data_IF_893825545438
#
_entry.id   IF_893825545438
#
_cell.length_a   1.000
_cell.length_b   1.000
_cell.length_c   1.000
_cell.angle_alpha   90.00
_cell.angle_beta   90.00
_cell.angle_gamma   90.00
#
_symmetry.space_group_name_H-M   'P 1'
#
loop_
_entity.id
_entity.type
_entity.pdbx_description
1 polymer ?
#
# COMPACT_ATOMS: atom_id res chain seq x y z
N UNK A 1 -58.34 2.49 18.02
CA UNK A 1 -58.39 1.60 16.69
C UNK A 1 -57.03 2.99 16.20
N UNK A 2 -55.82 3.12 16.05
CA UNK A 2 -54.56 1.67 15.84
C UNK A 2 -53.09 1.93 17.06
N UNK A 3 -53.01 0.59 17.71
CA UNK A 3 -52.30 0.32 18.51
C UNK A 3 -51.11 0.03 17.76
N UNK A 4 -49.24 0.81 18.17
CA UNK A 4 -48.22 0.33 18.64
C UNK A 4 -47.97 -0.99 19.52
N UNK A 5 -47.24 -2.09 19.24
CA UNK A 5 -45.65 -2.11 20.05
C UNK A 5 -44.77 -2.42 19.15
N UNK A 6 -43.95 -2.22 20.00
CA UNK A 6 -42.27 -2.64 19.73
C UNK A 6 -42.35 -3.83 20.73
N UNK A 7 -41.18 -4.80 20.09
CA UNK A 7 -40.29 -5.50 21.02
C UNK A 7 -39.43 -6.16 20.62
N UNK A 8 -37.82 -5.88 20.65
CA UNK A 8 -36.64 -7.17 19.96
C UNK A 8 -37.26 -8.17 21.31
N UNK A 9 -36.48 -9.85 20.35
CA UNK A 9 -35.70 -10.62 21.74
C UNK A 9 -35.11 -11.35 20.26
N UNK A 10 -33.62 -11.41 20.51
CA UNK A 10 -32.29 -12.67 21.03
C UNK A 10 -32.67 -13.81 20.55
N UNK A 11 -31.82 -14.49 19.55
CA UNK A 11 -30.82 -15.52 19.48
C UNK A 11 -31.11 -16.93 19.77
N UNK A 12 -31.31 -18.05 18.99
CA UNK A 12 -30.85 -19.06 19.39
C UNK A 12 -30.61 -20.16 17.71
N UNK A 13 -29.21 -20.53 17.42
CA UNK A 13 -28.78 -22.10 17.40
C UNK A 13 -29.48 -23.09 16.47
N UNK A 14 -29.25 -23.38 15.52
CA UNK A 14 -29.28 -24.54 14.87
C UNK A 14 -28.08 -25.01 14.16
N UNK A 15 -27.33 -26.10 14.87
CA UNK A 15 -26.56 -27.10 14.60
C UNK A 15 -27.51 -28.32 13.58
N UNK A 16 -26.65 -28.03 12.55
CA UNK A 16 -26.83 -29.33 11.45
C UNK A 16 -25.74 -29.98 11.34
N UNK A 17 -25.35 -31.08 11.87
CA UNK A 17 -24.65 -32.61 11.44
C UNK A 17 -25.11 -32.88 10.16
N UNK A 18 -24.58 -33.02 9.11
CA UNK A 18 -24.45 -34.17 8.30
C UNK A 18 -23.14 -35.25 7.88
N UNK A 19 -23.32 -36.64 7.95
CA UNK A 19 -22.50 -37.24 7.92
C UNK A 19 -21.48 -37.69 6.90
N UNK A 20 -20.58 -38.33 7.23
CA UNK A 20 -19.56 -38.98 6.28
C UNK A 20 -20.85 -40.25 5.58
N UNK A 21 -20.54 -40.33 4.52
CA UNK A 21 -20.66 -41.64 3.86
C UNK A 21 -19.74 -41.84 2.79
N UNK A 22 -18.79 -42.68 2.70
CA UNK A 22 -18.08 -43.74 2.03
C UNK A 22 -18.98 -44.19 0.77
N UNK A 23 -18.49 -44.50 -0.73
CA UNK A 23 -18.83 -45.07 -1.74
C UNK A 23 -17.66 -45.16 -2.71
N UNK A 24 -17.23 -46.26 -3.73
CA UNK A 24 -16.01 -45.41 -4.33
C UNK A 24 -17.13 -45.48 -5.50
N UNK A 25 -16.00 -44.76 -6.53
CA UNK A 25 -16.58 -45.22 -8.15
C UNK A 25 -15.09 -44.55 -8.82
N UNK A 26 -14.21 -45.83 -9.36
CA UNK A 26 -13.39 -45.78 -10.57
C UNK A 26 -12.91 -44.68 -11.39
N UNK A 27 -12.44 -43.63 -11.99
CA UNK A 27 -12.23 -43.31 -13.18
C UNK A 27 -10.55 -42.78 -13.53
N UNK A 28 -9.95 -43.07 -14.34
CA UNK A 28 -8.80 -42.85 -15.79
C UNK A 28 -7.67 -41.51 -14.28
N UNK A 29 -6.50 -41.94 -14.81
CA UNK A 29 -5.25 -40.62 -14.53
C UNK A 29 -5.11 -40.32 -16.17
N UNK A 30 -5.69 -39.48 -16.79
CA UNK A 30 -4.85 -39.09 -17.77
C UNK A 30 -4.93 -37.63 -18.08
N UNK A 31 -4.78 -36.53 -17.72
CA UNK A 31 -4.86 -34.94 -18.07
C UNK A 31 -3.87 -34.06 -17.74
N UNK A 32 -3.56 -34.45 -16.03
CA UNK A 32 -2.10 -33.55 -15.56
C UNK A 32 -1.36 -34.07 -15.36
N UNK A 33 -0.20 -34.53 -16.46
CA UNK A 33 0.96 -34.48 -16.72
C UNK A 33 1.78 -33.57 -17.57
N UNK A 34 0.68 -33.01 -18.86
CA UNK A 34 0.91 -31.99 -19.53
C UNK A 34 1.36 -30.93 -19.57
N UNK A 35 0.80 -30.26 -18.50
CA UNK A 35 1.22 -28.48 -17.89
C UNK A 35 2.34 -28.59 -17.37
N UNK A 36 3.16 -29.42 -16.46
CA UNK A 36 3.99 -29.48 -15.75
C UNK A 36 5.31 -30.12 -16.52
N UNK A 37 5.20 -30.10 -17.57
CA UNK A 37 6.26 -30.41 -18.68
C UNK A 37 6.95 -28.95 -19.23
N UNK A 38 6.17 -28.66 -19.59
CA UNK A 38 6.06 -26.82 -20.41
C UNK A 38 6.57 -25.62 -19.43
N UNK A 39 6.55 -25.74 -18.03
CA UNK A 39 7.40 -24.76 -17.19
C UNK A 39 8.77 -25.24 -17.24
N UNK A 40 9.10 -26.19 -17.05
CA UNK A 40 10.30 -27.35 -16.52
C UNK A 40 11.37 -26.45 -17.85
N UNK A 41 10.46 -26.42 -19.04
CA UNK A 41 11.46 -26.44 -20.39
C UNK A 41 11.85 -25.20 -20.88
N UNK A 42 11.51 -23.91 -20.23
CA UNK A 42 11.60 -22.68 -20.16
C UNK A 42 12.27 -22.35 -18.90
N UNK A 43 12.33 -23.42 -17.92
CA UNK A 43 13.27 -22.69 -16.68
C UNK A 43 14.84 -23.31 -16.75
N UNK A 44 14.61 -24.13 -17.81
CA UNK A 44 16.25 -24.48 -18.51
C UNK A 44 17.46 -23.83 -19.22
N UNK A 45 16.85 -22.30 -19.40
CA UNK A 45 17.75 -22.01 -20.12
C UNK A 45 17.84 -20.39 -20.10
N UNK A 46 18.33 -20.11 -18.57
CA UNK A 46 18.75 -18.97 -17.81
C UNK A 46 19.25 -19.51 -16.25
N UNK A 47 20.01 -20.71 -16.60
CA UNK A 47 20.69 -21.13 -14.91
C UNK A 47 21.84 -20.09 -15.05
N UNK A 48 21.92 -19.32 -14.57
CA UNK A 48 23.01 -18.68 -13.41
C UNK A 48 22.74 -18.98 -12.26
N UNK A 49 23.32 -18.77 -11.25
CA UNK A 49 23.30 -18.96 -9.78
C UNK A 49 22.39 -17.93 -9.56
N UNK A 50 20.76 -17.66 -8.83
CA UNK A 50 20.52 -16.64 -8.19
C UNK A 50 21.50 -15.53 -8.11
N UNK A 51 21.49 -14.46 -8.21
CA UNK A 51 21.97 -13.24 -7.19
C UNK A 51 20.93 -12.84 -6.38
N UNK A 52 21.68 -13.27 -5.40
CA UNK A 52 21.24 -12.57 -4.48
C UNK A 52 21.51 -11.24 -4.40
N UNK A 53 20.50 -10.45 -3.48
CA UNK A 53 20.44 -9.02 -2.98
C UNK A 53 21.33 -8.64 -1.75
N UNK A 54 22.41 -9.83 -0.69
CA UNK A 54 22.36 -9.79 0.40
C UNK A 54 24.32 -9.16 -0.31
N UNK A 55 24.33 -7.84 0.42
CA UNK A 55 25.64 -7.23 0.67
C UNK A 55 25.49 -5.86 -0.05
N UNK A 56 24.09 -5.57 -1.02
CA UNK A 56 24.38 -4.93 -2.16
C UNK A 56 24.06 -3.44 -1.29
N UNK A 57 24.06 -2.36 -1.51
CA UNK A 57 24.11 -1.05 -0.74
C UNK A 57 23.16 -0.41 -1.87
N UNK A 58 22.39 0.33 -1.13
CA UNK A 58 21.38 1.52 -1.23
C UNK A 58 21.39 2.73 -1.08
N UNK A 59 21.67 3.71 -1.90
CA UNK A 59 21.20 5.31 -1.40
C UNK A 59 20.06 5.42 -1.43
N UNK A 60 19.57 6.18 -0.47
CA UNK A 60 18.65 6.65 -0.14
C UNK A 60 18.72 8.34 0.11
N UNK A 61 18.45 9.15 -1.22
CA UNK A 61 18.24 10.27 -0.80
C UNK A 61 17.41 11.60 -0.74
N UNK A 62 17.22 12.22 -0.23
CA UNK A 62 16.53 13.53 0.06
C UNK A 62 17.04 14.60 -0.89
N UNK A 63 17.00 15.08 -2.15
CA UNK A 63 17.75 15.92 -3.00
C UNK A 63 17.47 17.25 -2.51
N UNK A 64 16.27 17.67 -1.75
CA UNK A 64 15.58 18.91 -1.11
C UNK A 64 16.26 19.28 -0.16
N UNK A 65 16.66 18.39 0.56
CA UNK A 65 17.68 18.30 2.08
C UNK A 65 19.44 18.32 1.91
N UNK A 66 19.79 18.42 0.81
CA UNK A 66 20.88 17.73 0.49
C UNK A 66 21.35 16.70 1.31
N UNK A 67 20.76 15.44 1.64
CA UNK A 67 20.73 14.79 2.59
C UNK A 67 20.40 13.27 1.59
N UNK A 68 21.78 12.32 1.79
CA UNK A 68 21.85 11.01 1.39
C UNK A 68 22.18 10.05 2.36
N UNK A 69 21.99 8.58 2.44
CA UNK A 69 22.20 7.78 3.73
C UNK A 69 22.35 6.40 2.57
N UNK A 70 22.94 5.49 3.20
CA UNK A 70 23.27 4.66 2.39
C UNK A 70 22.92 3.22 3.35
N UNK A 71 21.81 2.78 2.87
CA UNK A 71 21.50 1.12 3.63
C UNK A 71 22.09 -0.14 3.26
N UNK A 72 22.66 -1.08 3.72
CA UNK A 72 23.15 -2.32 3.31
C UNK A 72 22.03 -3.45 3.38
N UNK A 73 21.87 -4.35 2.54
CA UNK A 73 20.97 -5.26 2.50
C UNK A 73 21.52 -6.51 3.24
N UNK A 74 20.79 -7.04 3.94
CA UNK A 74 21.47 -8.03 4.72
C UNK A 74 21.37 -9.47 4.69
N UNK A 75 19.99 -9.84 3.23
CA UNK A 75 19.56 -11.24 2.63
C UNK A 75 18.67 -11.76 3.79
N UNK A 76 18.20 -11.25 5.19
CA UNK A 76 17.20 -11.46 5.55
C UNK A 76 15.95 -12.21 4.92
N UNK A 77 15.62 -11.36 3.92
CA UNK A 77 14.12 -11.42 3.13
C UNK A 77 14.77 -11.35 1.53
N UNK A 78 15.39 -11.64 0.61
CA UNK A 78 15.96 -11.78 -0.54
C UNK A 78 14.98 -11.62 -1.54
N UNK A 79 13.73 -12.45 -1.90
CA UNK A 79 12.83 -11.90 -2.27
C UNK A 79 12.40 -10.66 -2.11
N UNK A 80 11.85 -9.98 -1.08
CA UNK A 80 11.69 -8.47 -1.00
C UNK A 80 12.74 -7.66 -1.53
N UNK A 81 13.60 -8.03 -1.23
CA UNK A 81 15.45 -7.18 -1.39
C UNK A 81 15.06 -7.09 -2.81
N UNK A 82 15.15 -8.41 -3.98
CA UNK A 82 15.28 -8.34 -4.51
C UNK A 82 14.37 -7.86 -5.67
N UNK A 83 13.49 -7.59 -5.38
CA UNK A 83 12.04 -7.20 -6.22
C UNK A 83 11.98 -5.79 -5.74
N UNK A 84 13.05 -5.35 -4.77
CA UNK A 84 13.11 -3.57 -4.09
C UNK A 84 14.38 -3.35 -5.59
N UNK A 85 14.96 -4.09 -5.47
CA UNK A 85 16.22 -3.92 -6.56
C UNK A 85 16.26 -3.69 -7.70
N UNK A 86 15.03 -4.31 -8.20
CA UNK A 86 15.16 -4.50 -9.49
C UNK A 86 13.78 -3.56 -10.00
N UNK A 87 13.57 -2.67 -8.78
CA UNK A 87 12.63 -1.61 -9.32
C UNK A 87 13.32 -0.12 -9.36
N UNK A 88 15.12 -0.09 -9.41
CA UNK A 88 15.62 0.36 -8.64
C UNK A 88 16.10 1.21 -10.10
N UNK A 89 16.28 2.99 -10.39
CA UNK A 89 16.09 3.79 -9.26
C UNK A 89 14.88 4.28 -9.48
N UNK A 90 14.05 4.63 -8.20
CA UNK A 90 12.92 5.02 -8.24
C UNK A 90 12.81 6.62 -7.09
N UNK A 91 11.48 7.74 -7.57
CA UNK A 91 11.66 8.44 -6.64
C UNK A 91 10.95 8.10 -6.34
N UNK A 92 10.35 8.84 -4.92
CA UNK A 92 9.00 8.82 -4.26
C UNK A 92 8.77 9.80 -3.42
N UNK A 93 6.99 10.43 -3.14
CA UNK A 93 6.70 11.10 -2.14
C UNK A 93 7.15 10.64 -0.47
N UNK A 94 7.81 11.42 -0.11
CA UNK A 94 8.28 10.64 1.07
C UNK A 94 7.22 11.11 2.35
N UNK A 95 6.76 10.48 3.08
CA UNK A 95 5.98 10.72 4.40
C UNK A 95 7.07 9.97 5.64
N UNK A 96 5.74 10.41 6.95
CA UNK A 96 6.43 10.34 7.99
C UNK A 96 4.91 9.81 8.71
N UNK A 97 5.46 8.57 9.21
CA UNK A 97 4.13 7.58 10.05
C UNK A 97 3.58 8.47 11.51
N UNK A 98 2.48 9.23 11.25
CA UNK A 98 1.69 9.86 11.85
C UNK A 98 1.06 9.33 13.51
N UNK A 99 1.35 8.02 13.48
CA UNK A 99 0.94 7.00 14.55
C UNK A 99 2.22 6.32 14.74
N UNK A 100 2.82 5.47 14.27
CA UNK A 100 4.10 4.76 14.72
C UNK A 100 5.13 4.98 15.29
N UNK A 101 5.35 6.28 15.58
CA UNK A 101 6.26 6.77 16.15
C UNK A 101 7.55 7.67 14.95
N UNK A 102 9.13 7.72 15.30
CA UNK A 102 10.05 8.03 14.47
C UNK A 102 10.20 7.01 13.65
N UNK A 103 9.49 7.05 12.31
CA UNK A 103 9.45 6.06 11.43
C UNK A 103 9.26 6.79 9.71
N UNK A 104 9.87 6.67 8.80
CA UNK A 104 10.04 7.35 7.57
C UNK A 104 9.21 5.99 6.65
N UNK A 105 8.14 6.61 5.95
CA UNK A 105 8.11 5.47 4.42
C UNK A 105 7.53 6.12 3.34
N UNK A 106 7.56 5.53 2.15
CA UNK A 106 7.11 6.07 1.21
C UNK A 106 6.58 4.96 0.41
N UNK A 107 5.92 5.38 -0.23
CA UNK A 107 5.16 3.92 -1.69
C UNK A 107 6.11 3.71 -2.50
N UNK A 108 6.58 2.51 -2.33
CA UNK A 108 7.80 2.28 -3.42
C UNK A 108 7.12 1.35 -4.61
N UNK A 109 7.09 1.97 -6.15
CA UNK A 109 6.51 1.59 -7.26
C UNK A 109 6.61 0.10 -7.31
N UNK A 110 6.49 -0.93 -6.49
CA UNK A 110 6.91 -2.24 -6.26
C UNK A 110 5.43 -2.91 -6.28
N UNK A 111 4.68 -3.27 -7.41
CA UNK A 111 3.27 -4.07 -7.04
C UNK A 111 3.84 -5.62 -6.47
N UNK A 112 4.68 -6.10 -6.52
CA UNK A 112 4.95 -7.24 -6.04
C UNK A 112 5.04 -7.18 -4.41
N UNK A 113 5.41 -6.03 -3.60
CA UNK A 113 5.28 -6.47 -2.64
C UNK A 113 4.34 -6.45 -1.77
N UNK A 114 2.51 -6.19 -2.51
CA UNK A 114 1.43 -6.71 -1.93
C UNK A 114 1.57 -7.54 -1.46
N UNK A 115 2.13 -8.64 -2.04
CA UNK A 115 1.92 -10.12 -2.42
C UNK A 115 3.40 -11.32 -2.00
N UNK A 116 3.98 -10.13 -1.93
CA UNK A 116 6.02 -11.42 -1.98
C UNK A 116 5.66 -11.74 -0.31
N UNK A 117 5.95 -12.89 -0.10
CA UNK A 117 6.36 -13.71 1.30
C UNK A 117 7.38 -12.93 2.33
N UNK A 118 7.93 -13.32 3.34
CA UNK A 118 8.47 -12.40 4.32
C UNK A 118 9.11 -13.99 4.80
N UNK A 119 10.07 -14.33 5.21
CA UNK A 119 11.02 -14.88 5.15
C UNK A 119 11.13 -14.75 6.94
N UNK A 120 11.47 -13.80 7.20
CA UNK A 120 12.26 -13.22 8.14
C UNK A 120 10.99 -12.25 8.66
N UNK A 121 10.73 -12.10 10.01
CA UNK A 121 9.87 -11.11 10.60
C UNK A 121 10.47 -10.46 11.93
N UNK A 122 10.41 -9.27 12.33
CA UNK A 122 10.66 -8.75 13.82
C UNK A 122 9.51 -9.05 14.37
N UNK A 123 8.95 -9.98 15.51
CA UNK A 123 7.97 -9.84 15.93
C UNK A 123 7.22 -8.30 16.13
N UNK A 124 8.17 -7.98 17.26
CA UNK A 124 7.80 -6.56 17.72
C UNK A 124 8.94 -5.65 16.97
N UNK A 125 8.44 -4.54 15.92
CA UNK A 125 9.34 -3.77 14.84
C UNK A 125 9.60 -2.40 16.10
N UNK A 126 9.17 -2.35 17.58
CA UNK A 126 10.17 -1.34 18.78
C UNK A 126 11.29 -1.99 18.68
N UNK A 127 11.50 -3.11 19.02
CA UNK A 127 12.78 -3.89 19.26
C UNK A 127 13.91 -3.80 18.09
N UNK A 128 13.15 -3.35 17.04
CA UNK A 128 14.24 -3.13 15.98
C UNK A 128 15.17 -2.34 15.78
N UNK A 129 16.96 -2.79 15.62
CA UNK A 129 17.83 -1.69 16.00
C UNK A 129 16.97 -0.50 14.93
N UNK A 130 17.48 0.95 15.03
CA UNK A 130 17.25 2.31 14.42
C UNK A 130 18.10 1.89 13.40
N UNK A 131 17.51 2.42 12.42
CA UNK A 131 18.46 2.38 11.11
C UNK A 131 17.78 1.18 9.94
N UNK A 132 16.84 0.25 10.62
CA UNK A 132 16.72 -0.86 10.30
C UNK A 132 15.46 -0.28 9.03
N UNK A 133 15.94 -1.03 8.00
CA UNK A 133 15.14 -0.47 6.46
C UNK A 133 14.09 -1.74 6.65
N UNK A 134 12.60 -1.74 6.34
CA UNK A 134 11.61 -2.63 6.19
C UNK A 134 10.67 -2.60 4.92
N UNK A 135 10.45 -3.39 3.82
CA UNK A 135 9.16 -3.69 3.17
C UNK A 135 8.41 -4.21 3.79
N UNK A 136 6.76 -3.83 3.58
CA UNK A 136 6.01 -4.32 4.02
C UNK A 136 4.71 -4.47 2.73
N UNK A 137 3.64 -5.42 3.08
CA UNK A 137 2.46 -5.83 1.81
C UNK A 137 1.78 -4.33 1.60
N UNK A 138 1.95 -3.46 2.70
CA UNK A 138 1.11 -2.04 2.31
C UNK A 138 1.98 -1.20 0.88
N UNK A 139 2.88 -1.66 0.39
CA UNK A 139 3.79 -1.38 -1.06
C UNK A 139 4.58 -0.48 -0.01
N UNK A 140 4.92 -0.29 0.98
CA UNK A 140 6.10 0.58 1.91
C UNK A 140 7.55 0.15 1.61
N UNK A 141 8.23 0.87 1.45
CA UNK A 141 10.17 1.15 2.09
C UNK A 141 9.77 1.91 3.09
N UNK A 142 9.92 1.49 4.18
CA UNK A 142 9.73 2.06 6.15
C UNK A 142 11.89 2.28 6.20
N UNK A 143 11.93 2.62 7.51
CA UNK A 143 13.31 3.24 7.84
C UNK A 143 12.90 3.61 9.57
N UNK A 144 13.11 2.88 10.24
CA UNK A 144 13.28 2.97 12.05
C UNK A 144 14.27 4.29 12.04
N UNK A 145 14.26 5.37 12.35
CA UNK A 145 15.34 6.20 12.80
C UNK A 145 15.07 6.95 14.68
N UNK A 146 14.18 5.80 15.01
CA UNK A 146 14.14 6.23 16.63
C UNK A 146 13.27 5.50 17.53
N UNK A 147 12.32 5.81 18.43
CA UNK A 147 11.26 5.43 19.24
C UNK A 147 10.05 4.84 18.31
N UNK A 148 9.62 3.80 18.33
CA UNK A 148 8.00 3.57 17.99
C UNK A 148 7.76 2.64 19.27
N UNK A 149 6.04 3.36 18.77
CA UNK A 149 4.58 3.02 19.58
C UNK A 149 4.39 1.71 19.03
N UNK A 150 4.34 1.65 17.71
CA UNK A 150 3.50 0.36 16.84
C UNK A 150 4.08 -0.99 17.41
N UNK A 151 3.63 -2.02 17.71
CA UNK A 151 4.13 -3.26 18.11
C UNK A 151 3.93 -4.46 16.81
N UNK A 152 3.50 -4.10 15.50
CA UNK A 152 3.51 -5.09 14.97
C UNK A 152 4.63 -4.96 14.34
N UNK A 153 4.37 -6.93 13.40
CA UNK A 153 5.66 -7.54 13.09
C UNK A 153 6.26 -6.80 11.83
N UNK A 154 7.45 -6.87 11.87
CA UNK A 154 7.47 -6.00 10.10
C UNK A 154 8.99 -6.85 9.52
N UNK A 155 9.18 -6.77 8.19
CA UNK A 155 9.87 -7.48 7.68
C UNK A 155 11.35 -6.57 7.00
N UNK A 156 12.21 -7.31 7.89
CA UNK A 156 13.30 -6.31 7.63
C UNK A 156 14.26 -6.27 6.39
N UNK A 157 14.50 -5.76 5.32
CA UNK A 157 15.69 -6.21 4.15
C UNK A 157 16.78 -5.70 4.17
N UNK A 158 16.83 -4.55 5.28
CA UNK A 158 18.69 -4.36 5.41
C UNK A 158 18.75 -2.89 6.51
N UNK A 159 19.65 -2.59 6.28
CA UNK A 159 20.06 -1.42 7.81
C UNK A 159 20.85 -0.13 6.86
N UNK A 160 20.65 1.09 7.46
CA UNK A 160 21.09 2.04 7.38
C UNK A 160 22.56 1.95 8.33
N UNK A 161 23.35 2.25 7.48
CA UNK A 161 24.89 2.59 7.95
C UNK A 161 25.19 3.42 9.18
N UNK A 162 26.15 2.85 10.44
CA UNK A 162 26.43 3.63 11.32
C UNK A 162 26.87 4.89 10.96
N UNK A 163 27.52 5.63 10.04
CA UNK A 163 28.09 6.55 9.96
C UNK A 163 27.02 7.27 9.32
N UNK A 164 26.04 6.69 8.45
CA UNK A 164 24.97 8.00 8.29
C UNK A 164 23.74 7.71 9.16
N UNK A 165 23.62 7.48 10.67
CA UNK A 165 22.68 7.47 11.37
C UNK A 165 21.79 8.95 11.73
N UNK A 166 23.10 10.04 12.09
CA UNK A 166 22.88 11.41 12.06
C UNK A 166 22.46 12.03 11.06
N UNK A 167 22.46 11.57 9.67
CA UNK A 167 21.55 11.96 8.57
C UNK A 167 20.46 11.47 8.17
N UNK A 168 20.50 10.62 9.02
CA UNK A 168 18.98 9.82 8.88
C UNK A 168 18.12 10.26 10.16
N UNK A 169 18.45 10.93 11.00
CA UNK A 169 17.57 11.51 12.05
C UNK A 169 17.79 13.05 11.37
N UNK A 170 18.00 13.91 10.96
CA UNK A 170 17.88 15.06 10.29
C UNK A 170 16.54 14.69 9.03
N UNK A 171 16.74 13.74 8.38
CA UNK A 171 15.62 13.70 7.52
C UNK A 171 14.88 13.18 7.97
N UNK A 172 14.73 12.69 9.23
CA UNK A 172 13.62 12.43 9.68
C UNK A 172 12.60 13.54 10.61
N UNK A 173 13.60 14.49 11.22
CA UNK A 173 12.85 15.85 11.69
C UNK A 173 12.19 16.74 10.47
N UNK A 174 12.98 16.75 9.59
CA UNK A 174 12.45 17.63 8.19
C UNK A 174 11.17 16.65 7.59
N UNK A 175 11.13 15.81 7.87
CA UNK A 175 9.80 15.18 7.06
C UNK A 175 8.53 15.54 8.27
N UNK A 176 8.95 15.29 9.51
CA UNK A 176 7.79 15.49 10.45
C UNK A 176 7.58 16.53 10.56
N UNK A 177 8.26 17.70 10.41
CA UNK A 177 8.00 19.00 10.03
C UNK A 177 7.33 19.26 8.78
N UNK A 178 7.75 18.78 7.67
CA UNK A 178 6.92 18.58 6.14
C UNK A 178 5.31 18.29 6.45
N UNK A 179 5.47 16.73 7.05
CA UNK A 179 3.77 16.29 7.14
C UNK A 179 3.07 17.07 8.12
N UNK A 180 3.86 17.62 8.99
CA UNK A 180 2.74 17.79 10.12
C UNK A 180 2.24 19.25 9.98
N UNK A 181 3.56 19.90 9.63
CA UNK A 181 2.81 21.56 9.75
C UNK A 181 3.42 22.24 8.36
N UNK A 182 4.46 22.25 7.83
CA UNK A 182 4.88 22.82 6.27
C UNK A 182 4.09 22.61 5.20
N UNK A 183 3.52 21.09 4.84
CA UNK A 183 3.12 20.67 3.75
C UNK A 183 4.05 20.65 2.86
N UNK A 184 5.73 21.36 2.43
CA UNK A 184 6.52 20.92 1.98
C UNK A 184 6.43 20.03 1.47
N UNK A 185 6.31 19.38 0.25
CA UNK A 185 6.16 18.21 -0.57
C UNK A 185 7.96 18.03 -0.50
N UNK A 186 8.73 16.91 0.38
CA UNK A 186 10.04 16.52 0.29
C UNK A 186 9.94 14.75 -0.21
N UNK A 187 10.68 14.78 -1.93
CA UNK A 187 11.15 13.80 -2.66
C UNK A 187 12.11 12.79 -1.98
N UNK A 188 12.09 11.55 -2.25
CA UNK A 188 12.86 10.67 -1.54
C UNK A 188 13.27 9.88 -2.99
N UNK A 189 14.63 9.42 -3.45
CA UNK A 189 15.07 9.03 -4.38
C UNK A 189 15.93 7.92 -3.89
N UNK A 190 15.64 6.69 -4.42
CA UNK A 190 16.44 5.42 -3.94
C UNK A 190 17.33 4.99 -4.90
N UNK A 191 18.31 4.43 -4.89
CA UNK A 191 19.48 4.29 -6.53
C UNK A 191 19.91 2.99 -5.56
N UNK A 192 20.89 1.95 -6.59
CA UNK A 192 22.01 1.50 -6.13
C UNK A 192 23.10 2.33 -6.35
N UNK A 193 23.51 2.17 -4.81
CA UNK A 193 25.03 2.87 -3.88
C UNK A 193 25.87 3.64 -5.64
N UNK A 194 26.04 5.03 -5.28
CA UNK A 194 27.44 5.19 -6.26
C UNK A 194 26.71 5.36 -7.76
N UNK A 195 25.48 5.06 -8.15
CA UNK A 195 24.73 5.17 -9.43
C UNK A 195 23.89 6.84 -9.61
N UNK A 196 23.90 6.52 -11.13
CA UNK A 196 23.24 8.28 -11.12
C UNK A 196 21.76 7.92 -10.75
N UNK A 197 20.85 9.05 -10.32
CA UNK A 197 19.34 9.05 -10.09
C UNK A 197 19.03 9.00 -11.59
N UNK A 198 17.42 8.84 -11.03
CA UNK A 198 16.39 8.46 -12.14
C UNK A 198 15.03 7.85 -11.14
N UNK A 199 13.72 8.17 -12.44
CA UNK A 199 12.65 7.73 -11.75
C UNK A 199 11.99 6.62 -12.94
N UNK A 200 11.39 5.69 -12.42
CA UNK A 200 10.14 4.58 -13.30
C UNK A 200 9.21 4.81 -12.62
N UNK A 201 7.94 4.31 -13.17
CA UNK A 201 7.31 3.53 -12.11
C UNK A 201 6.52 2.01 -13.28
N UNK A 202 6.35 1.39 -12.83
CA UNK A 202 5.94 -0.14 -13.64
C UNK A 202 4.26 0.23 -13.75
N UNK A 203 4.42 -0.48 -15.39
CA UNK A 203 3.36 -0.37 -15.87
C UNK A 203 3.19 -1.95 -16.05
N UNK A 204 1.74 -2.38 -15.29
CA UNK A 204 1.42 -3.70 -15.49
C UNK A 204 0.73 -4.07 -16.85
N UNK A 205 0.27 -5.60 -17.49
CA UNK A 205 -0.07 -5.61 -18.48
C UNK A 205 -1.44 -6.51 -18.64
N UNK A 206 -2.22 -6.60 -19.40
CA UNK A 206 -3.58 -7.23 -19.39
C UNK A 206 -3.50 -7.81 -20.66
N UNK A 207 -3.98 -8.87 -20.96
CA UNK A 207 -4.41 -9.23 -22.56
C UNK A 207 -6.00 -8.45 -23.13
N UNK A 208 -6.85 -8.67 -22.07
CA UNK A 208 -8.31 -7.84 -22.10
C UNK A 208 -7.76 -6.86 -22.84
N UNK A 209 -8.69 -6.11 -24.02
CA UNK A 209 -8.36 -4.76 -24.53
C UNK A 209 -8.57 -3.82 -23.62
N UNK A 210 -10.32 -3.83 -23.02
CA UNK A 210 -10.46 -2.82 -22.13
C UNK A 210 -10.11 -2.49 -20.65
N UNK A 211 -9.06 -4.29 -19.94
CA UNK A 211 -8.31 -3.95 -18.54
C UNK A 211 -7.16 -3.31 -19.07
N UNK A 212 -6.42 -3.64 -20.31
CA UNK A 212 -4.94 -3.09 -20.69
C UNK A 212 -5.11 -1.26 -20.96
N UNK A 213 -6.17 -1.02 -21.53
CA UNK A 213 -6.23 0.77 -21.56
C UNK A 213 -6.71 1.07 -20.25
N UNK A 214 -7.36 0.55 -19.40
CA UNK A 214 -7.43 1.47 -18.07
C UNK A 214 -6.47 1.04 -17.27
N UNK A 215 -5.48 -0.09 -17.17
CA UNK A 215 -4.46 0.04 -16.82
C UNK A 215 -3.16 1.49 -17.17
N UNK A 216 -2.97 1.54 -18.66
CA UNK A 216 -2.94 2.63 -18.97
C UNK A 216 -3.10 3.78 -18.93
N UNK A 217 -4.08 3.78 -18.66
CA UNK A 217 -4.76 5.42 -18.55
C UNK A 217 -4.69 5.38 -16.85
N UNK A 218 -4.52 4.64 -15.98
CA UNK A 218 -3.98 4.55 -14.37
C UNK A 218 -2.60 4.84 -14.20
N UNK A 219 -1.70 4.23 -14.77
CA UNK A 219 -0.25 4.37 -15.28
C UNK A 219 0.21 5.70 -15.74
N UNK A 220 -0.82 6.34 -16.17
CA UNK A 220 -0.50 7.42 -17.18
C UNK A 220 -0.90 8.71 -16.05
N UNK A 221 -2.04 8.68 -15.43
CA UNK A 221 -2.64 9.11 -14.24
C UNK A 221 -1.71 9.15 -12.94
N UNK A 222 -1.37 7.95 -12.65
CA UNK A 222 -0.16 7.54 -11.55
C UNK A 222 1.07 7.89 -11.39
N UNK A 223 1.51 8.19 -12.78
CA UNK A 223 3.35 8.87 -13.10
C UNK A 223 3.01 10.22 -12.62
N UNK A 224 1.76 11.08 -13.63
CA UNK A 224 1.17 12.41 -13.58
C UNK A 224 1.23 12.69 -11.87
N UNK A 225 0.68 12.06 -10.97
CA UNK A 225 0.43 12.35 -9.92
C UNK A 225 1.49 11.42 -8.54
N UNK A 226 2.64 11.13 -9.05
CA UNK A 226 3.49 10.54 -8.44
C UNK A 226 4.33 11.33 -7.44
N UNK A 227 5.11 12.51 -8.29
CA UNK A 227 5.99 13.78 -7.49
C UNK A 227 5.22 14.89 -7.80
N UNK A 228 4.21 14.91 -8.15
CA UNK A 228 3.05 16.21 -7.84
C UNK A 228 1.93 15.95 -7.00
N UNK A 229 1.37 16.93 -6.19
CA UNK A 229 0.11 16.82 -5.41
C UNK A 229 -1.15 16.39 -7.07
N UNK A 230 -2.28 15.68 -6.52
CA UNK A 230 -3.43 15.73 -7.00
C UNK A 230 -4.25 16.67 -7.19
N UNK A 231 -4.42 17.04 -7.97
CA UNK A 231 -5.01 18.64 -7.77
C UNK A 231 -6.93 18.05 -7.62
N UNK A 232 -7.29 17.17 -7.64
CA UNK A 232 -8.38 16.53 -6.94
C UNK A 232 -8.15 16.42 -5.27
N UNK A 233 -6.65 16.67 -4.78
CA UNK A 233 -6.65 16.21 -3.21
C UNK A 233 -6.05 17.80 -3.03
N UNK A 234 -5.60 18.56 -3.91
CA UNK A 234 -5.43 19.62 -3.76
C UNK A 234 -6.33 20.89 -3.46
N UNK A 235 -7.09 21.15 -4.34
CA UNK A 235 -8.74 21.35 -4.64
C UNK A 235 -9.19 21.35 -2.96
N UNK A 236 -9.24 19.85 -3.00
CA UNK A 236 -10.54 19.33 -1.40
C UNK A 236 -9.95 19.93 -0.21
N UNK A 237 -8.42 20.35 -0.18
CA UNK A 237 -7.97 20.84 0.98
C UNK A 237 -7.55 22.21 1.17
N UNK A 238 -8.01 22.83 0.02
CA UNK A 238 -8.09 24.49 -0.16
C UNK A 238 -10.05 24.60 -0.08
N UNK A 239 -10.71 23.33 -0.09
CA UNK A 239 -11.72 23.47 0.43
C UNK A 239 -13.07 23.81 -0.69
N UNK A 240 -12.55 23.55 -1.93
CA UNK A 240 -12.95 23.53 -3.54
C UNK A 240 -13.43 22.08 -3.69
N UNK A 241 -14.52 21.53 -3.51
CA UNK A 241 -15.19 20.17 -3.30
C UNK A 241 -16.58 20.59 -4.45
N UNK A 242 -16.65 20.33 -5.84
CA UNK A 242 -17.71 20.61 -6.80
C UNK A 242 -18.87 19.98 -5.84
N UNK A 243 -19.15 18.44 -5.62
CA UNK A 243 -20.91 18.70 -5.29
C UNK A 243 -20.91 18.91 -3.82
N UNK A 244 -20.11 19.74 -3.30
CA UNK A 244 -20.88 21.06 -1.61
C UNK A 244 -20.65 20.04 -0.47
N UNK A 245 -19.87 18.72 -0.91
CA UNK A 245 -19.63 17.82 -0.06
C UNK A 245 -18.61 18.68 1.73
N UNK A 246 -20.00 18.35 2.91
CA UNK A 246 -19.63 19.00 4.12
C UNK A 246 -20.25 19.52 4.93
N UNK A 247 -20.73 18.98 5.77
CA UNK A 247 -21.88 19.41 6.91
C UNK A 247 -21.44 20.65 7.31
N UNK A 248 -22.94 22.02 7.30
CA UNK A 248 -22.21 23.15 7.46
C UNK A 248 -21.55 23.94 7.44
N UNK A 249 -21.43 23.71 5.74
CA UNK A 249 -19.89 24.68 4.90
C UNK A 249 -18.40 24.37 5.28
N UNK A 250 -18.72 22.94 6.47
CA UNK A 250 -16.86 22.51 6.76
C UNK A 250 -16.63 21.48 5.78
N UNK A 251 -15.26 21.87 5.40
CA UNK A 251 -14.32 20.42 4.86
C UNK A 251 -13.59 19.58 5.77
N UNK A 252 -13.12 20.29 7.09
CA UNK A 252 -12.51 18.95 7.56
C UNK A 252 -13.07 18.05 7.86
N UNK A 253 -14.60 17.41 8.02
CA UNK A 253 -14.90 15.95 7.91
C UNK A 253 -14.87 15.52 6.69
N UNK A 254 -15.33 16.04 5.72
CA UNK A 254 -14.68 15.74 4.16
C UNK A 254 -13.35 14.95 4.06
N UNK A 255 -12.37 15.70 4.51
CA UNK A 255 -11.01 15.71 4.81
C UNK A 255 -10.70 14.41 5.32
N UNK A 256 -11.42 14.06 6.63
CA UNK A 256 -11.06 13.09 7.55
C UNK A 256 -12.21 11.81 6.91
N UNK A 257 -12.88 12.06 6.04
CA UNK A 257 -13.21 10.61 5.60
C UNK A 257 -12.67 10.22 4.03
N UNK A 258 -12.06 11.30 3.62
CA UNK A 258 -11.42 11.03 2.50
C UNK A 258 -10.03 10.26 2.72
N UNK A 259 -9.24 10.69 3.83
CA UNK A 259 -8.39 9.77 4.57
C UNK A 259 -8.58 8.85 5.09
N UNK A 260 -9.36 8.96 5.74
CA UNK A 260 -9.96 7.42 5.96
C UNK A 260 -9.97 6.21 5.14
N UNK A 261 -11.11 6.67 4.38
CA UNK A 261 -11.20 5.64 3.25
C UNK A 261 -10.72 5.12 1.98
N UNK A 262 -9.68 6.04 1.80
CA UNK A 262 -8.94 5.91 0.34
C UNK A 262 -8.35 5.44 0.95
N UNK A 263 -7.42 5.01 1.94
CA UNK A 263 -6.17 4.19 2.57
C UNK A 263 -6.57 2.54 2.94
N UNK A 264 -7.16 2.46 3.16
CA UNK A 264 -7.89 0.83 3.04
C UNK A 264 -8.44 0.12 1.93
N UNK A 265 -8.91 1.23 1.28
CA UNK A 265 -9.23 0.90 -0.28
C UNK A 265 -8.03 0.25 -0.79
N UNK A 266 -6.99 1.36 -0.88
CA UNK A 266 -5.56 0.35 -1.66
C UNK A 266 -4.78 -0.50 -0.98
N UNK A 267 -4.90 -0.59 0.29
CA UNK A 267 -3.43 -1.59 1.15
C UNK A 267 -4.33 -2.48 1.78
N UNK A 268 -5.91 -2.38 1.75
CA UNK A 268 -6.59 -3.43 2.69
C UNK A 268 -7.59 -4.50 1.32
N UNK A 269 -8.68 -3.66 0.57
CA UNK A 269 -8.90 -4.09 -0.37
C UNK A 269 -8.65 -4.29 -1.92
N UNK A 270 -7.89 -3.40 -2.26
CA UNK A 270 -7.34 -3.66 -3.48
C UNK A 270 -5.99 -4.43 -3.01
N UNK A 271 -5.06 -4.39 -2.07
CA UNK A 271 -3.82 -4.90 -1.95
C UNK A 271 -4.39 -6.70 -1.42
N UNK A 272 -5.61 -6.76 -0.84
CA UNK A 272 -6.31 -7.96 -0.57
C UNK A 272 -6.33 -9.15 -1.51
N UNK A 273 -7.03 -8.12 -2.46
CA UNK A 273 -7.79 -8.66 -3.76
C UNK A 273 -6.07 -9.36 -4.84
N UNK A 274 -6.00 -8.14 -4.40
CA UNK A 274 -3.94 -9.45 -5.40
C UNK A 274 -3.50 -10.27 -4.64
N UNK A 275 -3.48 -10.25 -3.28
CA UNK A 275 -2.87 -11.30 -2.06
C UNK A 275 -4.09 -12.43 -2.80
N UNK A 276 -5.54 -12.62 -2.80
CA UNK A 276 -6.30 -13.14 -2.61
C UNK A 276 -6.02 -14.04 -4.30
N UNK A 277 -5.97 -13.30 -5.04
CA UNK A 277 -5.65 -14.24 -6.67
C UNK A 277 -4.48 -14.68 -6.84
N UNK A 278 -3.15 -14.00 -6.21
CA UNK A 278 -1.86 -14.60 -6.04
C UNK A 278 -2.15 -16.00 -5.09
N UNK A 279 -2.67 -16.11 -4.16
CA UNK A 279 -3.31 -17.04 -3.29
C UNK A 279 -3.90 -18.83 -4.02
N UNK A 280 -4.21 -18.51 -5.01
CA UNK A 280 -5.03 -19.48 -5.94
C UNK A 280 -6.67 -19.30 -6.07
N UNK A 281 -7.04 -18.05 -5.06
CA UNK A 281 -8.93 -18.04 -4.80
C UNK A 281 -9.65 -17.91 -6.09
N UNK A 282 -10.97 -18.74 -6.49
CA UNK A 282 -11.65 -19.24 -7.59
C UNK A 282 -11.69 -18.08 -7.90
N UNK A 283 -11.59 -17.06 -9.27
CA UNK A 283 -11.69 -16.46 -9.99
C UNK A 283 -13.22 -16.12 -10.06
N UNK A 284 -14.17 -16.50 -9.64
CA UNK A 284 -15.60 -16.53 -9.38
C UNK A 284 -15.96 -15.47 -8.03
N UNK A 285 -15.44 -16.21 -7.17
CA UNK A 285 -14.96 -15.80 -5.63
C UNK A 285 -14.29 -14.62 -6.05
N UNK A 286 -13.07 -13.81 -6.75
CA UNK A 286 -12.51 -12.56 -6.28
C UNK A 286 -13.71 -11.53 -7.05
N UNK A 287 -14.67 -12.18 -8.35
CA UNK A 287 -15.34 -11.29 -8.81
C UNK A 287 -16.33 -10.38 -8.08
N UNK A 288 -17.03 -11.69 -7.14
CA UNK A 288 -17.71 -11.41 -6.14
C UNK A 288 -17.53 -10.24 -4.82
N UNK A 289 -16.35 -10.81 -4.56
CA UNK A 289 -15.34 -9.85 -3.42
C UNK A 289 -15.23 -8.48 -4.09
N UNK A 290 -14.79 -8.57 -5.07
CA UNK A 290 -14.50 -7.16 -6.07
C UNK A 290 -15.83 -6.23 -6.28
N UNK A 291 -17.09 -6.58 -6.18
CA UNK A 291 -18.12 -6.31 -6.44
C UNK A 291 -18.53 -5.65 -4.85
N UNK A 292 -18.41 -6.39 -4.00
CA UNK A 292 -19.07 -5.79 -2.63
C UNK A 292 -17.79 -5.02 -2.06
N UNK A 293 -16.79 -5.28 -2.11
CA UNK A 293 -15.85 -3.99 -1.94
C UNK A 293 -14.94 -3.03 -2.26
N UNK A 294 -15.18 -3.24 -3.44
CA UNK A 294 -15.04 -1.76 -4.48
C UNK A 294 -15.77 -0.58 -4.84
N UNK A 295 -17.08 -0.80 -4.70
CA UNK A 295 -18.18 -0.12 -5.12
C UNK A 295 -18.16 1.29 -4.34
N UNK A 296 -19.00 1.03 -3.57
CA UNK A 296 -19.09 1.76 -2.41
C UNK A 296 -18.42 2.72 -1.60
N UNK A 297 -17.32 2.16 -1.54
CA UNK A 297 -16.00 3.11 -1.04
C UNK A 297 -15.88 4.27 -2.10
N UNK A 298 -15.69 3.89 -3.42
CA UNK A 298 -14.95 4.33 -4.25
C UNK A 298 -16.11 5.03 -5.38
N UNK A 299 -17.49 5.05 -5.31
CA UNK A 299 -18.76 6.01 -5.10
C UNK A 299 -18.58 7.46 -4.30
N UNK A 300 -18.56 7.18 -3.10
CA UNK A 300 -18.60 7.56 -2.23
C UNK A 300 -17.35 9.00 -2.21
N UNK A 301 -15.98 8.26 -2.42
CA UNK A 301 -14.74 9.31 -2.28
C UNK A 301 -15.13 10.13 -3.77
N UNK A 302 -15.71 9.95 -5.06
CA UNK A 302 -16.08 10.23 -6.00
C UNK A 302 -17.11 11.46 -5.66
N UNK A 303 -17.99 11.13 -4.93
CA UNK A 303 -18.88 12.16 -4.43
C UNK A 303 -18.15 13.42 -3.56
N UNK A 304 -17.00 12.77 -2.93
CA UNK A 304 -16.07 13.58 -1.89
C UNK A 304 -14.88 14.58 -3.05
N UNK A 305 -15.10 13.74 -4.28
CA UNK A 305 -14.44 14.76 -5.28
C UNK A 305 -12.88 14.22 -5.98
N UNK A 306 -13.01 13.08 -5.49
CA UNK A 306 -12.20 11.67 -6.21
C UNK A 306 -12.55 11.24 -7.44
N UNK A 307 -13.18 12.20 -8.29
CA UNK A 307 -13.70 11.33 -9.55
C UNK A 307 -13.14 10.68 -10.70
N UNK A 308 -11.54 10.77 -10.45
CA UNK A 308 -11.27 9.86 -11.47
C UNK A 308 -11.04 8.51 -10.56
N UNK A 309 -10.70 8.48 -9.72
CA UNK A 309 -10.80 7.27 -8.76
C UNK A 309 -12.48 6.35 -9.53
N UNK A 310 -12.96 6.83 -8.63
CA UNK A 310 -14.37 6.71 -9.20
C UNK A 310 -14.93 6.01 -10.79
N UNK A 311 -14.24 7.25 -11.80
CA UNK A 311 -14.06 6.90 -13.06
C UNK A 311 -13.32 5.54 -13.56
N UNK A 312 -12.25 5.24 -12.79
CA UNK A 312 -11.51 3.96 -12.71
C UNK A 312 -11.76 2.78 -12.35
N UNK A 313 -12.79 2.90 -11.11
CA UNK A 313 -13.34 1.72 -10.60
C UNK A 313 -14.85 1.57 -11.36
N UNK A 314 -15.40 2.38 -12.09
CA UNK A 314 -16.43 1.73 -12.98
C UNK A 314 -15.91 1.01 -14.14
N UNK A 315 -15.23 1.44 -14.55
CA UNK A 315 -14.19 0.98 -15.77
C UNK A 315 -13.88 -0.49 -14.94
N UNK A 316 -12.78 -0.77 -14.51
CA UNK A 316 -12.72 -1.68 -13.90
C UNK A 316 -14.59 -2.74 -13.49
N UNK A 317 -15.33 -2.53 -12.90
CA UNK A 317 -16.34 -3.42 -12.63
C UNK A 317 -16.89 -3.56 -14.24
N UNK A 318 -17.13 -3.06 -15.05
CA UNK A 318 -17.44 -2.99 -16.34
C UNK A 318 -16.63 -4.17 -16.96
N UNK A 319 -15.58 -4.23 -17.07
CA UNK A 319 -15.09 -5.45 -17.86
C UNK A 319 -14.36 -6.73 -16.88
N UNK A 320 -14.74 -6.95 -15.16
CA UNK A 320 -14.88 -7.78 -14.44
C UNK A 320 -14.86 -9.16 -14.56
N UNK A 321 -16.24 -9.21 -15.42
CA UNK A 321 -16.50 -10.55 -15.84
C UNK A 321 -16.27 -11.33 -17.15
N UNK A 322 -15.27 -10.12 -17.70
CA UNK A 322 -14.30 -11.08 -18.85
C UNK A 322 -12.82 -11.45 -18.28
N UNK A 323 -12.78 -10.91 -17.40
CA UNK A 323 -10.49 -10.90 -16.84
C UNK A 323 -10.52 -12.43 -16.45
N UNK A 324 -9.60 -12.84 -17.06
CA UNK A 324 -8.68 -14.37 -16.33
C UNK A 324 -8.21 -13.69 -14.93
N UNK A 325 -7.34 -14.34 -14.51
CA UNK A 325 -6.98 -14.16 -13.17
C UNK A 325 -5.51 -13.55 -13.20
N UNK A 326 -4.93 -13.56 -14.56
CA UNK A 326 -3.93 -12.43 -15.03
C UNK A 326 -4.09 -11.22 -15.53
N UNK A 327 -5.38 -11.15 -16.16
CA UNK A 327 -5.90 -9.78 -16.03
C UNK A 327 -6.16 -9.13 -15.11
N UNK A 328 -7.36 -9.96 -14.36
CA UNK A 328 -7.42 -9.58 -12.90
C UNK A 328 -6.29 -8.71 -11.65
N UNK A 329 -5.76 -9.70 -11.84
CA UNK A 329 -4.30 -9.39 -10.96
C UNK A 329 -3.63 -8.05 -11.37
N UNK A 330 -3.41 -7.83 -12.72
CA UNK A 330 -3.15 -7.17 -13.65
C UNK A 330 -3.52 -5.61 -13.02
N UNK A 331 -4.83 -5.46 -13.31
CA UNK A 331 -5.91 -4.49 -12.76
C UNK A 331 -5.95 -4.04 -11.20
N UNK A 332 -6.09 -5.11 -10.46
CA UNK A 332 -5.96 -4.97 -9.03
C UNK A 332 -4.60 -4.18 -8.73
N UNK A 333 -3.88 -4.93 -9.33
CA UNK A 333 -2.18 -4.34 -8.62
C UNK A 333 -1.98 -3.15 -9.20
N UNK A 334 -2.39 -2.57 -10.03
CA UNK A 334 -2.41 -1.22 -10.87
C UNK A 334 -3.16 -0.65 -9.95
N UNK A 335 -4.11 -0.82 -9.69
CA UNK A 335 -5.60 0.12 -9.00
C UNK A 335 -4.64 0.45 -7.08
N UNK A 336 -4.31 -0.87 -7.34
CA UNK A 336 -3.59 -0.32 -5.42
C UNK A 336 -2.41 0.77 -5.68
N UNK A 337 -1.71 0.49 -6.66
CA UNK A 337 -0.64 1.63 -6.62
C UNK A 337 -1.20 3.02 -7.28
N UNK A 338 -1.91 3.10 -7.55
CA UNK A 338 -2.49 4.35 -7.72
C UNK A 338 -3.14 4.69 -6.42
N UNK A 339 -3.98 4.42 -6.00
CA UNK A 339 -4.64 4.65 -4.94
C UNK A 339 -3.47 4.74 -3.71
N UNK A 340 -2.73 3.66 -3.31
CA UNK A 340 -1.58 3.75 -2.46
C UNK A 340 -0.80 4.78 -2.55
N UNK A 341 -0.99 5.73 -4.25
CA UNK A 341 -0.43 7.41 -4.55
C UNK A 341 -1.19 7.85 -3.56
N UNK A 342 -2.58 8.10 -4.28
CA UNK A 342 -3.62 9.18 -3.49
C UNK A 342 -3.16 9.06 -1.86
N UNK A 343 -3.45 7.89 -1.28
CA UNK A 343 -2.93 7.48 0.63
C UNK A 343 -1.65 8.29 0.79
N UNK A 344 -0.57 8.45 -0.05
CA UNK A 344 0.38 8.94 0.74
C UNK A 344 0.17 10.55 0.36
N UNK A 345 -0.47 10.74 -0.82
CA UNK A 345 -0.60 12.59 -0.54
C UNK A 345 -2.19 12.84 0.27
N UNK A 346 -2.78 12.61 0.76
CA UNK A 346 -4.13 12.50 1.79
C UNK A 346 -3.08 12.94 3.22
N UNK A 347 -2.04 11.52 3.35
CA UNK A 347 -0.89 11.84 4.22
C UNK A 347 -0.31 12.97 4.63
N UNK A 348 -0.11 13.66 3.61
CA UNK A 348 0.90 14.53 3.88
C UNK A 348 -0.18 15.77 3.12
N UNK A 349 -1.13 16.16 2.90
CA UNK A 349 -1.83 17.11 2.54
C UNK A 349 -2.80 17.27 3.95
N UNK A 350 -3.12 16.14 4.51
CA UNK A 350 -4.10 16.60 5.90
C UNK A 350 -3.34 17.10 6.89
N UNK A 351 -4.58 17.88 7.61
CA UNK A 351 -4.22 19.09 8.28
C UNK A 351 -3.68 18.41 9.86
N UNK A 352 -2.72 17.73 10.16
CA UNK A 352 -2.59 16.96 11.20
C UNK A 352 -2.05 18.14 12.40
N UNK A 353 -1.88 19.47 12.14
CA UNK A 353 -1.15 20.54 13.15
C UNK A 353 -2.80 21.04 13.80
N UNK A 354 -3.96 20.53 13.33
CA UNK A 354 -5.37 20.99 13.77
C UNK A 354 -5.82 20.50 15.46
N UNK A 355 -4.78 19.10 15.28
CA UNK A 355 -4.86 18.18 16.42
C UNK A 355 -3.36 18.65 17.93
N UNK A 356 -3.14 19.75 17.61
CA UNK A 356 -2.26 20.45 18.49
C UNK A 356 -2.85 20.85 20.13
N UNK A 357 -4.26 20.32 20.09
CA UNK A 357 -4.48 20.85 21.24
C UNK A 357 -5.44 19.33 21.78
N UNK A 358 -4.85 18.57 21.20
CA UNK A 358 -5.32 16.82 21.55
C UNK A 358 -4.04 16.05 21.65
N UNK A 359 -2.72 16.83 22.38
CA UNK A 359 -1.39 16.47 23.03
C UNK A 359 -1.72 15.45 24.42
N UNK A 360 -1.12 14.02 24.01
CA UNK A 360 -1.62 12.85 25.06
C UNK A 360 -0.25 13.49 26.23
N UNK A 361 -1.11 13.84 27.70
CA UNK A 361 -0.57 13.98 28.73
C UNK A 361 -0.07 12.91 29.29
N UNK A 362 1.75 13.91 29.59
CA UNK A 362 2.46 12.52 30.10
C UNK A 362 2.44 12.19 31.59
N UNK A 363 2.34 10.99 31.33
CA UNK A 363 1.94 10.67 33.01
C UNK A 363 3.12 10.97 33.86
N UNK A 364 4.26 11.71 33.33
CA UNK A 364 5.10 12.10 34.43
C UNK A 364 5.09 13.52 34.85
N UNK A 365 3.83 13.95 34.28
CA UNK A 365 3.58 15.22 34.66
C UNK A 365 2.05 15.58 34.73
N UNK A 366 1.34 14.04 34.73
CA UNK A 366 0.04 14.19 35.47
C UNK A 366 -0.26 14.89 36.82
N UNK A 367 -0.14 16.18 36.93
CA UNK A 367 -0.29 16.62 38.33
C UNK A 367 -0.23 18.37 38.41
N UNK A 368 0.08 18.85 37.16
CA UNK A 368 0.39 20.16 37.32
C UNK A 368 -0.85 20.82 36.31
N UNK A 369 -1.78 22.23 37.37
CA UNK A 369 -3.06 22.22 36.38
C UNK A 369 -1.73 23.32 35.28
N UNK A 370 -2.96 23.19 34.12
CA UNK A 370 -2.81 24.11 32.81
C UNK A 370 -2.22 25.65 33.42
#
# INVERSE_FOLDING_TARGET
MSSVPARLRSVACVLLHTRRNETGGSGSPCLLASCRTKERALSETLSGPPRTSAGRLLDIAWPDLGITVTAELDGRNPELADALWESLPYRSLQGHALVAGAHLYHVAPVPSLLHLPASTRIPDRREAPDGTVFCSALQHLGIKYGTLTEPMPASPIGRIRPEDMPALLEAGRETWDAVYSTKKEILVEVRPAGTAGGHSIPRLHATHPDANRLIHDLHTETERIWLEAPPELADMHRGWIPSGAGTFDTVLPTLLFVNGETRPLGYATYGGLVRAAVTDMPIDSLRQMTRLLVGIPAEFLGYCGLDRLWTYTQRFLACLDHLDREDFLAVTGQMALYINCLGGWNLHLYPWNTADHLRRHDPAHAGQPA
#
